data_IF_069217024766
#
_entry.id   IF_069217024766
#
_cell.length_a   1.000
_cell.length_b   1.000
_cell.length_c   1.000
_cell.angle_alpha   90.00
_cell.angle_beta   90.00
_cell.angle_gamma   90.00
#
_symmetry.space_group_name_H-M   'P 1'
#
loop_
_entity.id
_entity.type
_entity.pdbx_description
1 polymer ?
#
# COMPACT_ATOMS: atom_id res chain seq x y z
N UNK A 1 -3.32 26.98 -18.35
CA UNK A 1 -2.97 26.48 -17.33
C UNK A 1 -1.16 26.67 -16.90
N UNK A 2 -1.30 27.35 -15.31
CA UNK A 2 0.71 27.39 -15.57
C UNK A 2 1.16 26.42 -14.96
N UNK A 3 2.28 26.51 -15.57
CA UNK A 3 3.42 25.33 -15.62
C UNK A 3 3.37 24.54 -13.76
N UNK A 4 3.46 23.64 -13.81
CA UNK A 4 3.75 23.12 -12.40
C UNK A 4 4.51 21.89 -12.42
N UNK A 5 5.67 21.86 -11.26
CA UNK A 5 6.36 20.56 -10.95
C UNK A 5 6.33 19.30 -10.30
N UNK A 6 6.30 18.66 -11.13
CA UNK A 6 5.95 17.06 -10.31
C UNK A 6 7.03 16.58 -9.26
N UNK A 7 6.56 16.29 -7.68
CA UNK A 7 7.44 15.92 -6.69
C UNK A 7 7.19 14.70 -6.64
N UNK A 8 8.24 14.03 -6.75
CA UNK A 8 8.02 12.16 -6.21
C UNK A 8 8.93 12.45 -4.83
N UNK A 9 8.13 12.15 -3.71
CA UNK A 9 8.65 11.73 -2.74
C UNK A 9 8.68 10.54 -2.06
N UNK A 10 10.12 10.14 -1.67
CA UNK A 10 10.51 8.14 -1.72
C UNK A 10 11.58 8.04 -0.44
N UNK A 11 11.73 6.83 -0.52
CA UNK A 11 12.65 6.30 1.02
C UNK A 11 13.61 6.18 0.02
N UNK A 12 14.00 5.81 -0.85
CA UNK A 12 14.76 5.31 -1.50
C UNK A 12 15.30 5.98 -3.43
N UNK A 13 16.21 5.89 -3.92
CA UNK A 13 16.50 6.41 -5.11
C UNK A 13 15.89 5.44 -6.24
N UNK A 14 14.56 6.08 -6.24
CA UNK A 14 14.20 4.83 -7.60
C UNK A 14 14.58 4.35 -8.66
N UNK A 15 14.34 3.08 -9.49
CA UNK A 15 14.73 2.57 -10.81
C UNK A 15 13.92 3.55 -11.53
N UNK A 16 14.88 4.05 -13.00
CA UNK A 16 14.07 4.79 -13.98
C UNK A 16 12.46 4.10 -14.19
N UNK A 17 12.84 2.92 -14.86
CA UNK A 17 11.41 1.96 -15.07
C UNK A 17 10.56 2.27 -13.95
N UNK A 18 10.40 2.43 -12.89
CA UNK A 18 9.70 3.06 -12.07
C UNK A 18 9.51 4.24 -11.93
N UNK A 19 9.83 5.29 -12.26
CA UNK A 19 9.87 6.71 -12.29
C UNK A 19 9.28 6.72 -13.72
N UNK A 20 9.27 5.80 -14.95
CA UNK A 20 9.06 5.97 -16.40
C UNK A 20 7.14 6.03 -16.06
N UNK A 21 6.76 4.64 -15.50
CA UNK A 21 5.64 4.42 -14.86
C UNK A 21 4.87 5.39 -14.42
N UNK A 22 5.46 6.14 -13.23
CA UNK A 22 4.68 7.00 -12.86
C UNK A 22 4.47 8.09 -13.30
N UNK A 23 5.49 9.05 -14.24
CA UNK A 23 5.28 9.35 -15.19
C UNK A 23 3.92 9.23 -16.00
N UNK A 24 4.26 8.55 -16.43
CA UNK A 24 3.11 7.97 -17.70
C UNK A 24 1.89 7.69 -17.09
N UNK A 25 1.57 7.01 -16.02
CA UNK A 25 0.37 7.36 -14.94
C UNK A 25 -0.13 8.34 -14.73
N UNK A 26 0.74 9.32 -14.69
CA UNK A 26 -0.07 11.16 -14.61
C UNK A 26 -0.40 11.60 -15.78
N UNK A 27 0.57 11.64 -16.80
CA UNK A 27 0.49 12.18 -17.85
C UNK A 27 -1.08 11.31 -18.44
N UNK A 28 -1.18 10.11 -18.36
CA UNK A 28 -2.76 8.99 -18.53
C UNK A 28 -3.77 9.86 -18.02
N UNK A 29 -3.78 10.03 -16.69
CA UNK A 29 -4.66 10.54 -15.82
C UNK A 29 -4.92 12.20 -16.13
N UNK A 30 -4.09 13.04 -16.41
CA UNK A 30 -4.50 14.39 -16.29
C UNK A 30 -4.48 14.22 -17.75
N UNK A 31 -4.41 13.78 -19.26
CA UNK A 31 -4.50 13.67 -20.52
C UNK A 31 -3.87 14.82 -21.11
N UNK A 32 -2.34 14.91 -20.56
CA UNK A 32 -1.03 15.63 -20.57
C UNK A 32 -0.37 14.97 -21.91
N UNK A 33 -0.28 15.92 -22.74
CA UNK A 33 0.73 15.98 -24.10
C UNK A 33 2.46 16.06 -23.49
N UNK A 34 3.05 14.71 -23.57
CA UNK A 34 3.95 14.91 -23.17
C UNK A 34 5.03 13.94 -23.68
N UNK A 35 5.99 14.41 -24.30
CA UNK A 35 7.09 13.89 -25.05
C UNK A 35 8.46 13.17 -24.07
N UNK A 36 8.49 11.83 -23.73
CA UNK A 36 9.34 11.39 -22.80
C UNK A 36 10.38 10.93 -24.21
N UNK A 37 11.64 11.19 -23.95
CA UNK A 37 12.87 10.69 -24.57
C UNK A 37 13.51 9.50 -23.54
N UNK A 38 15.11 9.34 -23.86
CA UNK A 38 15.74 8.91 -22.67
C UNK A 38 16.08 9.95 -21.14
N UNK A 39 14.98 9.12 -20.22
CA UNK A 39 14.87 9.68 -18.96
C UNK A 39 16.84 9.89 -17.77
N UNK A 40 16.90 10.59 -17.66
CA UNK A 40 17.64 10.48 -16.59
C UNK A 40 17.59 11.05 -15.15
N UNK A 41 18.28 10.69 -14.06
CA UNK A 41 17.98 10.81 -12.88
C UNK A 41 18.98 11.74 -12.26
N UNK A 42 19.36 12.85 -12.29
CA UNK A 42 20.54 13.88 -12.07
C UNK A 42 20.42 14.50 -10.49
N UNK A 43 21.63 13.91 -9.46
CA UNK A 43 21.53 14.54 -8.31
C UNK A 43 21.41 16.38 -8.90
N UNK A 44 21.23 16.89 -7.96
CA UNK A 44 21.20 18.35 -7.63
C UNK A 44 22.33 18.84 -6.64
N UNK A 45 23.62 19.61 -7.44
CA UNK A 45 24.37 19.98 -6.34
C UNK A 45 23.66 21.72 -5.57
N UNK A 46 24.16 21.38 -4.35
CA UNK A 46 23.82 22.63 -3.26
C UNK A 46 25.45 23.71 -3.69
N UNK A 47 24.89 25.33 -3.37
CA UNK A 47 25.66 26.34 -3.46
C UNK A 47 26.80 26.07 -2.93
N UNK A 48 26.84 25.42 -2.14
CA UNK A 48 27.91 24.79 -1.03
C UNK A 48 28.88 24.01 -1.12
N UNK A 49 28.28 23.07 -2.94
CA UNK A 49 29.12 21.89 -3.92
C UNK A 49 28.93 20.40 -2.54
N UNK A 50 27.51 20.78 -1.79
CA UNK A 50 27.33 19.28 -1.60
C UNK A 50 26.25 19.28 -2.22
N UNK A 51 26.33 17.63 -2.44
CA UNK A 51 24.80 17.12 -2.95
C UNK A 51 23.39 17.21 -1.84
N UNK A 52 22.48 17.86 -3.03
CA UNK A 52 21.21 17.06 -2.09
C UNK A 52 20.51 16.07 -2.52
N UNK A 53 19.94 15.78 -1.30
CA UNK A 53 18.66 14.42 -1.19
C UNK A 53 17.29 14.80 -2.27
N UNK A 54 17.57 15.31 -3.21
CA UNK A 54 16.62 15.69 -4.53
C UNK A 54 17.56 15.23 -5.65
N UNK A 55 16.65 15.12 -6.81
CA UNK A 55 17.53 14.63 -8.01
C UNK A 55 16.32 15.36 -9.15
N UNK A 56 16.91 15.69 -10.11
CA UNK A 56 15.71 16.20 -11.13
C UNK A 56 16.19 15.19 -11.98
N UNK A 57 14.32 15.09 -12.74
CA UNK A 57 14.29 13.91 -13.88
C UNK A 57 14.43 14.95 -15.38
N UNK A 58 15.61 14.40 -16.26
CA UNK A 58 15.44 15.31 -17.35
C UNK A 58 15.24 13.84 -18.60
N UNK A 59 15.19 14.82 -19.77
CA UNK A 59 14.75 13.63 -20.74
C UNK A 59 13.28 13.57 -21.12
N UNK A 60 12.26 15.01 -20.57
CA UNK A 60 10.62 15.35 -20.69
C UNK A 60 10.91 16.48 -21.45
N UNK A 61 9.57 16.47 -22.14
CA UNK A 61 8.98 17.67 -22.18
C UNK A 61 7.54 17.93 -22.22
N UNK A 62 6.91 18.92 -21.55
CA UNK A 62 5.52 19.10 -21.64
C UNK A 62 5.61 20.41 -21.42
N UNK A 63 4.08 20.56 -22.00
CA UNK A 63 3.08 22.18 -21.69
C UNK A 63 2.87 22.49 -20.39
N UNK A 64 2.84 21.07 -19.11
CA UNK A 64 2.27 21.28 -18.49
C UNK A 64 2.81 21.30 -17.22
N UNK A 65 3.96 20.69 -17.48
CA UNK A 65 5.10 20.14 -16.10
C UNK A 65 6.11 20.96 -16.75
N UNK A 66 6.57 21.60 -15.86
CA UNK A 66 8.32 22.20 -15.71
C UNK A 66 8.99 21.46 -15.55
N UNK A 67 9.37 21.26 -14.52
CA UNK A 67 9.72 19.75 -14.20
C UNK A 67 9.47 18.75 -13.00
N UNK A 68 10.49 17.88 -13.39
CA UNK A 68 10.05 16.76 -12.47
C UNK A 68 11.38 16.28 -11.13
N UNK A 69 10.93 16.12 -10.04
CA UNK A 69 11.68 16.02 -9.00
C UNK A 69 11.89 14.81 -8.02
N UNK A 70 12.36 14.01 -8.10
CA UNK A 70 12.64 13.19 -7.01
C UNK A 70 13.61 13.68 -5.25
N UNK A 71 12.46 13.84 -4.53
CA UNK A 71 13.50 14.00 -2.86
C UNK A 71 13.14 13.07 -2.20
N UNK A 72 14.15 12.22 -1.71
CA UNK A 72 14.40 11.16 -0.88
C UNK A 72 14.23 11.91 0.30
N UNK A 73 13.16 11.22 1.19
CA UNK A 73 12.90 11.53 2.36
C UNK A 73 13.21 10.29 3.51
N UNK A 74 14.11 10.18 4.45
CA UNK A 74 14.12 9.70 5.65
C UNK A 74 13.08 9.64 6.15
N UNK A 75 12.23 8.31 6.27
CA UNK A 75 11.12 8.30 6.81
C UNK A 75 11.14 7.20 7.84
N UNK A 76 9.99 6.70 8.42
CA UNK A 76 9.66 5.67 9.18
C UNK A 76 9.52 4.42 8.21
N UNK A 77 8.95 3.32 8.42
CA UNK A 77 8.73 2.13 8.26
C UNK A 77 7.15 1.98 7.93
N UNK A 78 6.43 3.08 7.96
CA UNK A 78 5.10 2.78 7.54
C UNK A 78 4.95 4.41 6.59
N UNK A 79 5.89 5.14 5.94
CA UNK A 79 5.77 5.64 4.95
C UNK A 79 5.17 4.80 3.78
N UNK A 80 4.80 5.19 3.04
CA UNK A 80 4.50 4.89 1.03
C UNK A 80 5.53 4.50 0.63
N UNK A 81 5.44 3.74 -0.69
CA UNK A 81 7.15 4.43 -1.06
C UNK A 81 7.20 5.07 -1.92
N UNK A 82 6.04 5.81 -2.50
CA UNK A 82 6.17 7.09 -3.05
C UNK A 82 4.65 7.78 -2.60
N UNK A 83 4.99 9.15 -2.15
CA UNK A 83 3.70 10.79 -2.19
C UNK A 83 4.18 11.30 -4.07
N UNK A 84 3.16 11.74 -4.54
CA UNK A 84 3.43 12.29 -5.78
C UNK A 84 2.33 13.98 -5.38
N UNK A 85 3.35 14.83 -5.71
CA UNK A 85 2.75 16.33 -5.85
C UNK A 85 2.54 16.63 -7.20
N UNK A 86 1.87 17.89 -7.56
CA UNK A 86 1.67 18.42 -8.46
C UNK A 86 1.83 19.69 -8.05
N UNK A 87 2.85 20.63 -7.97
CA UNK A 87 2.64 21.70 -7.54
C UNK A 87 4.06 22.47 -8.14
N UNK A 88 3.89 24.03 -7.65
CA UNK A 88 5.58 24.73 -7.43
C UNK A 88 6.72 24.48 -6.77
N UNK A 89 6.18 24.90 -5.46
CA UNK A 89 7.30 24.96 -4.63
C UNK A 89 7.53 23.32 -4.02
N UNK A 90 8.29 23.28 -3.39
CA UNK A 90 8.92 21.94 -2.66
C UNK A 90 7.31 21.59 -1.96
N UNK A 91 7.16 19.92 -1.81
CA UNK A 91 5.94 20.12 -1.13
C UNK A 91 6.28 20.41 0.41
N UNK A 92 5.49 20.50 1.38
CA UNK A 92 5.62 20.45 3.04
C UNK A 92 4.68 19.35 3.73
N UNK A 93 4.94 18.96 5.13
CA UNK A 93 3.83 18.33 5.81
C UNK A 93 2.42 18.66 5.31
N UNK A 94 2.17 19.62 5.28
CA UNK A 94 0.65 20.39 4.91
C UNK A 94 -0.13 20.00 3.61
N UNK A 95 0.55 19.69 2.81
CA UNK A 95 0.60 19.43 1.32
C UNK A 95 -0.73 18.35 1.21
N UNK A 96 -1.21 18.43 0.31
CA UNK A 96 -2.21 17.29 -0.10
C UNK A 96 -1.34 16.28 -1.43
N UNK A 97 -0.72 14.92 -1.12
CA UNK A 97 -0.15 14.34 -2.13
C UNK A 97 -2.01 14.08 -3.39
N UNK A 98 -1.19 13.91 -4.67
CA UNK A 98 -2.18 13.94 -5.54
C UNK A 98 -2.50 11.71 -5.29
N UNK A 99 -1.06 11.44 -5.72
CA UNK A 99 -1.03 10.03 -5.32
C UNK A 99 -0.21 9.34 -4.66
N UNK A 100 -0.86 8.14 -4.13
CA UNK A 100 -0.02 7.29 -2.68
C UNK A 100 0.16 6.03 -3.47
N UNK A 101 1.68 5.81 -3.85
CA UNK A 101 2.06 4.29 -4.38
C UNK A 101 2.57 3.40 -3.46
N UNK A 102 2.38 2.36 -3.28
CA UNK A 102 3.49 1.07 -2.96
C UNK A 102 3.97 0.80 -4.32
N UNK A 103 5.14 0.04 -4.26
CA UNK A 103 5.84 -0.97 -5.47
C UNK A 103 6.08 -2.09 -4.60
N UNK A 104 5.50 -3.00 -5.91
CA UNK A 104 5.76 -4.19 -5.35
C UNK A 104 6.88 -4.89 -6.37
N UNK A 105 7.89 -5.37 -5.93
CA UNK A 105 9.45 -5.46 -6.68
C UNK A 105 9.19 -7.40 -7.76
N UNK A 106 8.27 -7.75 -6.86
CA UNK A 106 7.63 -9.17 -7.16
C UNK A 106 6.10 -9.78 -7.16
N UNK A 107 5.29 -10.56 -7.91
CA UNK A 107 4.28 -10.96 -8.15
C UNK A 107 4.33 -12.08 -6.82
N UNK A 108 4.81 -12.25 -6.08
CA UNK A 108 4.78 -13.15 -4.77
C UNK A 108 5.63 -14.78 -5.10
N UNK A 109 6.21 -14.57 -6.42
CA UNK A 109 6.64 -15.75 -6.38
C UNK A 109 7.66 -16.18 -5.88
N UNK A 110 7.92 -15.34 -4.85
CA UNK A 110 9.46 -15.76 -4.26
C UNK A 110 9.38 -15.96 -2.80
N UNK A 111 8.11 -15.96 -2.14
CA UNK A 111 8.37 -16.02 -0.87
C UNK A 111 7.29 -15.65 -0.23
N UNK A 112 6.61 -16.08 0.61
CA UNK A 112 6.10 -15.32 1.56
C UNK A 112 5.10 -14.60 1.18
N UNK A 113 4.29 -15.08 0.28
CA UNK A 113 3.19 -14.61 -0.09
C UNK A 113 2.55 -13.61 0.40
N UNK A 114 3.11 -12.78 0.89
CA UNK A 114 2.80 -11.73 2.15
C UNK A 114 3.11 -10.20 1.90
N UNK A 115 3.61 -10.60 0.78
CA UNK A 115 4.02 -8.60 0.29
C UNK A 115 3.22 -8.00 -0.26
N UNK A 116 1.86 -8.10 -0.52
CA UNK A 116 0.95 -7.88 -1.23
C UNK A 116 -0.02 -7.34 0.04
N UNK A 117 -0.25 -8.10 1.65
CA UNK A 117 -0.91 -7.84 2.36
C UNK A 117 0.21 -6.51 3.20
N UNK A 118 0.98 -6.90 3.45
CA UNK A 118 2.08 -5.82 4.08
C UNK A 118 1.83 -4.70 3.88
N UNK A 119 1.85 -4.57 2.29
CA UNK A 119 1.86 -2.83 1.43
C UNK A 119 0.40 -2.99 2.21
N UNK A 120 -0.46 -3.20 1.53
CA UNK A 120 -2.07 -3.09 1.46
C UNK A 120 -2.60 -2.35 2.95
N UNK A 121 -1.95 -2.85 4.21
CA UNK A 121 -2.53 -1.89 4.99
C UNK A 121 -1.52 -1.03 5.41
N UNK A 122 -0.56 -0.18 4.69
CA UNK A 122 -0.25 1.12 4.46
C UNK A 122 -0.93 2.00 3.78
N UNK A 123 -1.70 1.46 2.83
CA UNK A 123 -2.82 2.26 1.77
C UNK A 123 -4.46 2.01 2.83
N UNK A 124 -4.50 1.22 3.63
CA UNK A 124 -5.90 1.33 4.48
C UNK A 124 -5.47 2.48 5.76
N UNK A 125 -4.63 2.55 5.73
CA UNK A 125 -3.60 3.72 7.35
C UNK A 125 -3.65 4.91 6.47
N UNK A 126 -3.25 5.10 5.52
CA UNK A 126 -2.86 6.38 4.52
C UNK A 126 -4.27 7.54 4.75
N UNK A 127 -5.03 6.68 4.74
CA UNK A 127 -6.77 7.29 4.68
C UNK A 127 -6.45 8.38 6.15
N UNK A 128 -5.63 8.23 7.12
CA UNK A 128 -5.89 8.68 8.37
C UNK A 128 -5.19 9.75 8.17
N UNK A 129 -4.86 9.81 6.60
CA UNK A 129 -3.96 11.81 6.55
C UNK A 129 -4.21 12.23 5.44
N UNK A 130 -4.67 11.25 4.57
CA UNK A 130 -5.05 11.81 3.28
C UNK A 130 -6.14 11.33 2.61
N UNK A 131 -7.56 11.63 3.39
CA UNK A 131 -8.47 10.24 2.98
C UNK A 131 -8.80 10.32 1.25
N UNK A 132 -8.53 11.28 0.80
CA UNK A 132 -8.95 11.05 -0.86
C UNK A 132 -7.71 11.28 -1.89
N UNK A 133 -6.93 10.61 -1.49
CA UNK A 133 -5.53 10.42 -1.83
C UNK A 133 -5.91 8.90 -2.73
N UNK A 134 -5.60 9.13 -4.12
CA UNK A 134 -5.46 8.16 -4.99
C UNK A 134 -4.55 7.17 -4.85
N UNK A 135 -5.19 6.17 -4.72
CA UNK A 135 -4.13 4.83 -3.78
C UNK A 135 -3.52 4.07 -5.19
N UNK A 136 -2.03 3.40 -5.37
CA UNK A 136 -2.00 3.00 -6.70
C UNK A 136 -1.25 2.20 -5.95
N UNK A 137 -1.40 0.83 -6.48
CA UNK A 137 -0.29 -0.13 -6.15
C UNK A 137 0.58 -0.48 -7.77
N UNK A 138 1.90 -0.57 -7.77
CA UNK A 138 2.76 -0.36 -8.68
C UNK A 138 3.38 -1.49 -9.06
N UNK A 139 3.49 -2.88 -9.83
CA UNK A 139 4.17 -3.90 -9.89
C UNK A 139 4.90 -3.50 -10.97
N UNK A 140 6.40 -3.30 -10.62
CA UNK A 140 7.75 -3.00 -11.04
C UNK A 140 8.12 -4.61 -11.72
N UNK A 141 7.83 -5.71 -11.02
CA UNK A 141 8.57 -6.66 -11.79
C UNK A 141 10.03 -7.16 -11.78
N UNK A 142 10.77 -6.50 -11.10
CA UNK A 142 12.37 -6.95 -11.31
C UNK A 142 12.58 -7.83 -10.57
N UNK A 143 12.12 -9.20 -10.00
CA UNK A 143 12.52 -10.40 -10.32
C UNK A 143 11.40 -10.97 -11.39
N UNK A 144 11.89 -12.64 -11.77
CA UNK A 144 11.70 -13.73 -12.32
C UNK A 144 10.23 -13.81 -12.26
N UNK A 145 9.22 -13.65 -12.89
CA UNK A 145 7.62 -13.96 -12.48
C UNK A 145 7.35 -15.88 -12.46
N UNK A 146 6.47 -15.69 -11.76
CA UNK A 146 6.16 -17.29 -12.19
C UNK A 146 5.18 -17.26 -12.94
N UNK A 147 4.65 -18.14 -14.03
CA UNK A 147 4.06 -18.06 -14.85
C UNK A 147 2.39 -17.84 -14.35
N UNK A 148 2.09 -18.10 -13.28
CA UNK A 148 0.53 -17.94 -12.87
C UNK A 148 0.73 -17.08 -11.28
N UNK A 149 -0.01 -16.16 -10.90
CA UNK A 149 -0.09 -15.65 -9.47
C UNK A 149 -0.48 -16.58 -8.84
N UNK A 150 -0.20 -16.01 -7.52
CA UNK A 150 -0.59 -17.14 -6.39
C UNK A 150 -1.85 -16.73 -6.09
N UNK A 151 -2.85 -17.94 -5.10
CA UNK A 151 -4.07 -17.81 -4.79
C UNK A 151 -4.35 -16.66 -3.88
N UNK A 152 -2.84 -16.11 -2.91
CA UNK A 152 -2.63 -15.10 -1.86
C UNK A 152 -2.80 -14.20 -2.69
N UNK A 153 -1.94 -13.57 -3.93
CA UNK A 153 -1.89 -12.53 -4.65
C UNK A 153 -3.23 -12.30 -5.26
N UNK A 154 -3.61 -13.17 -5.85
CA UNK A 154 -5.23 -13.33 -7.09
C UNK A 154 -6.39 -12.30 -5.46
N UNK A 155 -6.11 -12.89 -4.14
CA UNK A 155 -7.17 -12.67 -3.45
C UNK A 155 -6.39 -11.18 -3.00
N UNK A 156 -5.56 -11.27 -2.86
CA UNK A 156 -5.02 -9.37 -1.94
C UNK A 156 -5.24 -8.53 -3.10
N UNK A 157 -5.18 -8.70 -4.17
CA UNK A 157 -5.26 -7.93 -5.47
C UNK A 157 -7.03 -7.66 -5.66
N UNK A 158 -7.73 -8.49 -5.40
CA UNK A 158 -8.80 -8.69 -5.48
C UNK A 158 -9.77 -7.48 -4.19
N UNK A 159 -8.83 -7.96 -3.27
CA UNK A 159 -9.44 -6.86 -2.25
C UNK A 159 -9.10 -5.68 -2.50
N UNK A 160 -7.93 -5.24 -2.94
CA UNK A 160 -7.29 -3.64 -3.43
C UNK A 160 -7.96 -3.44 -4.17
N UNK A 161 -8.42 -4.11 -5.38
CA UNK A 161 -9.44 -3.27 -6.77
C UNK A 161 -10.63 -3.20 -5.92
N UNK A 162 -11.49 -3.70 -4.68
CA UNK A 162 -12.85 -3.51 -4.31
C UNK A 162 -12.18 -1.91 -3.16
N UNK A 163 -11.21 -1.95 -2.49
CA UNK A 163 -11.16 -0.70 -2.17
C UNK A 163 -10.87 0.57 -2.88
N UNK A 164 -10.85 0.26 -4.50
CA UNK A 164 -10.52 1.05 -5.15
C UNK A 164 -9.34 2.02 -5.44
N UNK A 165 -8.58 0.72 -5.33
CA UNK A 165 -7.24 1.00 -4.97
C UNK A 165 -6.58 0.58 -6.36
N UNK A 166 -6.25 1.67 -7.37
CA UNK A 166 -5.73 1.03 -8.69
C UNK A 166 -4.16 0.04 -9.07
N UNK A 167 -4.48 -0.50 -10.12
CA UNK A 167 -3.04 -1.70 -10.25
C UNK A 167 -2.33 -1.38 -11.29
N UNK A 168 -0.99 -1.08 -11.27
CA UNK A 168 -0.56 -0.60 -12.62
C UNK A 168 1.12 -1.30 -13.18
N UNK A 169 1.21 -1.47 -14.02
CA UNK A 169 2.61 -2.57 -14.22
C UNK A 169 2.69 -4.16 -14.35
N UNK A 170 1.26 -4.30 -14.02
CA UNK A 170 0.87 -5.84 -13.82
C UNK A 170 0.00 -5.93 -15.12
N UNK A 171 0.24 -6.89 -16.30
CA UNK A 171 -0.60 -7.30 -17.33
C UNK A 171 -1.64 -8.31 -15.99
N UNK A 172 -2.99 -8.36 -15.85
CA UNK A 172 -3.66 -8.64 -15.29
C UNK A 172 -4.78 -9.07 -16.38
N UNK A 173 -4.85 -10.56 -16.09
CA UNK A 173 -6.16 -11.29 -16.27
C UNK A 173 -7.56 -11.12 -15.66
N UNK A 174 -8.15 -9.92 -17.05
CA UNK A 174 -9.17 -9.47 -16.36
C UNK A 174 -9.98 -10.39 -16.07
N UNK A 175 -10.63 -11.51 -15.89
CA UNK A 175 -11.06 -12.13 -15.49
C UNK A 175 -10.82 -13.04 -14.02
N UNK A 176 -9.42 -13.39 -13.78
CA UNK A 176 -9.13 -13.53 -12.33
C UNK A 176 -9.23 -11.91 -11.33
N UNK A 177 -8.56 -10.97 -12.12
CA UNK A 177 -8.52 -10.12 -11.58
C UNK A 177 -9.16 -8.80 -11.31
N UNK A 178 -10.77 -9.55 -10.54
CA UNK A 178 -11.64 -8.55 -10.56
C UNK A 178 -11.63 -8.28 -9.09
N UNK A 179 -12.75 -7.10 -8.77
CA UNK A 179 -13.22 -6.73 -7.18
C UNK A 179 -13.80 -7.52 -7.21
N UNK A 180 -14.05 -7.83 -5.78
CA UNK A 180 -15.30 -9.05 -5.16
C UNK A 180 -16.49 -7.93 -5.23
N UNK A 181 -17.53 -8.47 -5.73
CA UNK A 181 -18.96 -8.29 -5.93
C UNK A 181 -19.92 -8.31 -4.75
N UNK A 182 -19.06 -9.30 -4.04
CA UNK A 182 -20.63 -9.81 -2.60
C UNK A 182 -19.46 -10.26 -1.40
N UNK A 183 -19.94 -9.54 -0.31
CA UNK A 183 -19.72 -10.44 0.67
C UNK A 183 -19.33 -12.01 0.85
N UNK A 184 -20.16 -12.75 0.29
CA UNK A 184 -20.42 -13.66 -0.22
C UNK A 184 -19.40 -14.82 -0.78
N UNK A 185 -19.24 -14.36 -2.04
CA UNK A 185 -17.87 -13.99 -3.09
C UNK A 185 -16.55 -13.91 -2.18
N UNK A 186 -16.63 -13.40 -1.24
CA UNK A 186 -15.28 -12.90 -0.23
C UNK A 186 -14.72 -13.61 0.39
N UNK A 187 -15.76 -14.15 1.11
CA UNK A 187 -16.08 -15.41 1.82
C UNK A 187 -15.41 -16.34 1.22
N UNK A 188 -16.34 -16.85 0.43
CA UNK A 188 -15.92 -17.97 -0.27
C UNK A 188 -14.65 -18.24 -0.99
N UNK A 189 -14.33 -17.39 -1.44
CA UNK A 189 -12.90 -17.08 -1.84
C UNK A 189 -11.68 -17.79 -0.75
N UNK A 190 -11.90 -16.41 0.06
CA UNK A 190 -10.55 -16.54 1.54
C UNK A 190 -10.98 -18.07 2.08
N UNK A 191 -12.03 -18.54 2.44
CA UNK A 191 -11.89 -19.65 2.88
C UNK A 191 -11.93 -20.93 1.80
N UNK A 192 -11.81 -21.13 0.53
CA UNK A 192 -11.00 -22.09 0.09
C UNK A 192 -10.09 -22.03 -0.38
N UNK A 193 -9.20 -21.12 -0.16
CA UNK A 193 -7.39 -20.66 -0.45
C UNK A 193 -6.92 -22.01 0.38
N UNK A 194 -5.87 -22.58 -0.25
CA UNK A 194 -4.78 -23.77 0.36
C UNK A 194 -4.36 -23.32 1.75
N UNK A 195 -4.68 -24.39 2.57
CA UNK A 195 -3.88 -24.73 3.81
C UNK A 195 -2.22 -24.13 3.76
N UNK A 196 -2.17 -22.80 4.55
CA UNK A 196 -0.35 -22.77 5.28
C UNK A 196 -0.09 -23.79 5.20
N UNK A 197 1.05 -23.34 4.73
CA UNK A 197 2.56 -24.96 5.46
C UNK A 197 1.84 -24.87 6.85
N UNK A 198 2.68 -26.40 7.47
CA UNK A 198 2.50 -26.30 8.98
C UNK A 198 3.29 -25.25 9.55
N UNK A 199 2.30 -25.45 11.10
CA UNK A 199 2.68 -24.27 11.71
C UNK A 199 1.97 -23.04 11.74
N UNK A 200 1.46 -23.20 10.93
CA UNK A 200 0.67 -21.66 10.49
C UNK A 200 -1.00 -21.82 10.78
N UNK A 201 -1.77 -20.66 11.43
CA UNK A 201 -3.19 -20.63 11.30
C UNK A 201 -3.59 -19.69 10.42
N UNK A 202 -4.65 -20.96 9.48
CA UNK A 202 -5.10 -19.82 8.14
C UNK A 202 -6.16 -18.65 8.86
N UNK A 203 -6.23 -17.33 8.17
CA UNK A 203 -6.89 -16.81 8.56
C UNK A 203 -8.54 -17.07 7.61
N UNK A 204 -9.64 -17.95 8.81
CA UNK A 204 -10.97 -17.97 8.38
C UNK A 204 -11.95 -17.08 8.56
N UNK A 205 -12.90 -17.21 8.19
CA UNK A 205 -13.77 -15.96 8.07
C UNK A 205 -15.08 -16.76 8.45
N UNK A 206 -15.82 -16.63 9.56
CA UNK A 206 -16.77 -17.21 10.04
C UNK A 206 -17.91 -16.05 10.42
N UNK A 207 -19.36 -16.59 9.43
CA UNK A 207 -20.80 -15.30 9.65
C UNK A 207 -21.65 -16.13 10.29
N UNK A 208 -21.94 -15.05 11.13
CA UNK A 208 -23.39 -15.25 11.67
C UNK A 208 -24.35 -14.50 11.35
N UNK A 209 -25.37 -14.40 12.20
CA UNK A 209 -26.16 -13.75 11.51
C UNK A 209 -26.29 -11.83 12.11
N UNK A 210 -25.69 -11.53 13.04
CA UNK A 210 -25.34 -10.41 13.45
C UNK A 210 -23.66 -9.75 13.35
N UNK A 211 -23.02 -10.73 13.61
CA UNK A 211 -21.33 -10.84 13.30
C UNK A 211 -20.42 -11.83 12.50
N UNK A 212 -19.31 -11.19 12.12
CA UNK A 212 -18.55 -11.81 11.36
C UNK A 212 -16.93 -11.95 12.23
N UNK A 213 -16.53 -13.03 12.02
CA UNK A 213 -15.93 -13.42 12.98
C UNK A 213 -14.52 -13.68 12.02
N UNK A 214 -13.54 -12.80 11.96
CA UNK A 214 -12.03 -13.11 11.60
C UNK A 214 -11.34 -13.86 12.36
N UNK A 215 -10.64 -14.60 12.31
CA UNK A 215 -9.97 -15.84 12.93
C UNK A 215 -8.96 -15.83 12.27
N UNK A 216 -7.52 -15.49 12.90
CA UNK A 216 -6.41 -15.65 12.82
C UNK A 216 -5.06 -15.68 13.53
N UNK A 217 -3.79 -16.08 13.06
CA UNK A 217 -2.79 -15.95 13.95
C UNK A 217 -1.74 -14.64 13.01
N UNK A 218 -1.98 -13.25 14.05
CA UNK A 218 -1.03 -12.10 14.14
C UNK A 218 0.34 -12.39 13.94
N UNK A 219 0.81 -13.48 14.54
CA UNK A 219 2.29 -13.96 14.60
C UNK A 219 2.43 -15.13 14.67
N UNK A 220 3.55 -15.04 13.59
CA UNK A 220 4.59 -16.78 13.08
C UNK A 220 5.58 -16.64 14.58
N UNK A 221 5.31 -18.44 14.53
CA UNK A 221 6.42 -18.41 15.68
C UNK A 221 8.03 -18.96 14.98
N UNK A 222 8.53 -18.14 15.70
CA UNK A 222 9.77 -17.63 15.16
C UNK A 222 10.19 -16.13 15.08
N UNK A 223 9.20 -15.09 15.17
CA UNK A 223 9.34 -13.45 15.42
C UNK A 223 9.36 -13.16 14.09
N UNK A 224 9.22 -13.21 13.24
CA UNK A 224 9.98 -12.31 12.36
C UNK A 224 8.86 -11.46 11.54
N UNK A 225 7.94 -11.38 11.59
CA UNK A 225 6.82 -10.62 10.82
C UNK A 225 5.96 -10.94 11.54
N UNK A 226 4.81 -9.20 11.90
CA UNK A 226 3.38 -8.95 12.10
C UNK A 226 2.94 -8.34 11.03
N UNK A 227 3.60 -7.53 10.32
CA UNK A 227 2.96 -7.05 9.00
C UNK A 227 2.12 -7.53 7.86
N UNK A 228 2.36 -8.78 7.73
CA UNK A 228 2.03 -9.47 6.42
C UNK A 228 0.51 -9.70 7.15
N UNK A 229 0.35 -10.50 8.53
CA UNK A 229 -1.39 -10.79 9.22
C UNK A 229 -1.60 -9.72 9.63
N UNK A 230 -0.95 -8.36 10.33
CA UNK A 230 -1.96 -7.06 10.44
C UNK A 230 -2.67 -6.62 8.80
N UNK A 231 -1.78 -6.87 7.98
CA UNK A 231 -1.76 -6.66 6.73
C UNK A 231 -3.21 -7.15 6.11
N UNK A 232 -3.15 -8.62 6.03
CA UNK A 232 -4.24 -9.62 5.64
C UNK A 232 -5.65 -9.57 6.43
N UNK A 233 -5.44 -9.24 7.75
CA UNK A 233 -6.97 -9.04 8.55
C UNK A 233 -7.26 -7.55 8.25
N UNK A 234 -6.59 -6.78 7.76
CA UNK A 234 -6.84 -5.27 8.19
C UNK A 234 -7.67 -5.24 6.36
N UNK A 235 -6.98 -5.65 5.69
CA UNK A 235 -7.52 -5.97 4.19
C UNK A 235 -8.91 -6.18 4.27
N UNK A 236 -8.95 -7.44 4.38
CA UNK A 236 -10.35 -8.21 4.21
C UNK A 236 -11.62 -7.83 5.44
N UNK A 237 -10.88 -6.82 7.15
CA UNK A 237 -11.97 -6.22 7.61
C UNK A 237 -12.52 -5.04 6.75
N UNK A 238 -11.77 -4.35 6.26
CA UNK A 238 -11.51 -2.73 5.61
C UNK A 238 -12.63 -3.32 4.22
N UNK A 239 -12.21 -4.51 3.67
CA UNK A 239 -12.72 -4.94 2.21
C UNK A 239 -14.50 -5.33 2.43
N UNK A 240 -15.19 -6.50 3.36
CA UNK A 240 -16.43 -6.24 3.98
C UNK A 240 -16.42 -5.05 4.52
N UNK A 241 -16.66 -4.14 5.16
CA UNK A 241 -17.10 -2.66 5.28
C UNK A 241 -17.56 -1.91 3.80
N UNK A 242 -15.98 -2.32 2.90
CA UNK A 242 -16.56 -1.64 1.73
C UNK A 242 -17.58 -2.50 0.67
N UNK A 243 -18.20 -3.84 0.82
CA UNK A 243 -18.69 -4.36 0.42
C UNK A 243 -20.34 -4.49 1.42
N UNK A 244 -20.55 -3.51 2.23
CA UNK A 244 -21.37 -2.61 2.80
C UNK A 244 -21.95 -4.10 4.41
N UNK A 245 -20.95 -4.50 4.83
CA UNK A 245 -21.18 -5.06 6.22
C UNK A 245 -21.12 -3.97 7.07
N UNK A 246 -22.29 -3.44 7.64
CA UNK A 246 -22.42 -2.73 8.32
C UNK A 246 -22.61 -3.29 9.82
N UNK A 247 -22.72 -4.34 10.40
CA UNK A 247 -22.56 -5.04 11.43
C UNK A 247 -21.44 -5.56 12.76
N UNK A 248 -21.73 -5.84 13.14
CA UNK A 248 -20.03 -6.34 14.27
C UNK A 248 -19.17 -7.05 13.56
N UNK A 249 -18.40 -6.53 12.83
CA UNK A 249 -17.01 -7.05 13.12
C UNK A 249 -15.92 -7.44 14.37
N UNK A 250 -15.54 -9.14 14.59
CA UNK A 250 -14.92 -9.11 15.58
C UNK A 250 -13.68 -10.24 14.87
N UNK A 251 -12.33 -9.37 15.37
CA UNK A 251 -10.99 -10.20 15.14
C UNK A 251 -10.58 -10.88 16.32
N UNK A 252 -10.63 -12.67 16.34
CA UNK A 252 -10.20 -13.55 17.30
C UNK A 252 -8.81 -14.02 16.74
N UNK A 253 -7.70 -12.60 17.35
CA UNK A 253 -6.08 -13.25 17.19
C UNK A 253 -5.60 -14.06 18.43
N UNK A 254 -4.46 -14.27 17.44
CA UNK A 254 -3.69 -15.24 18.23
C UNK A 254 -2.28 -14.22 18.37
N UNK A 255 -1.75 -14.22 19.08
CA UNK A 255 -0.22 -13.63 19.07
C UNK A 255 -0.04 -12.15 19.13
N UNK A 256 -1.60 -11.23 19.55
CA UNK A 256 -1.43 -10.11 19.41
C UNK A 256 -0.24 -9.16 20.63
N UNK A 257 -0.50 -9.97 21.77
CA UNK A 257 0.66 -9.24 22.86
C UNK A 257 1.71 -9.96 22.82
N UNK A 258 2.02 -10.84 21.69
CA UNK A 258 4.14 -10.49 21.09
C UNK A 258 3.94 -9.57 20.28
N UNK A 259 3.20 -8.42 20.03
CA UNK A 259 3.69 -7.76 18.88
C UNK A 259 4.56 -6.60 19.33
N UNK A 260 5.72 -6.31 19.55
CA UNK A 260 6.83 -5.63 20.25
C UNK A 260 7.34 -4.13 19.46
N UNK A 261 6.71 -4.22 17.70
CA UNK A 261 6.78 -3.13 17.61
C UNK A 261 5.60 -2.24 17.59
N UNK A 262 5.99 -1.43 18.38
CA UNK A 262 4.56 -0.15 18.75
C UNK A 262 3.95 0.77 17.51
N UNK A 263 4.76 0.76 16.31
CA UNK A 263 4.71 1.33 15.04
C UNK A 263 3.20 0.40 14.51
N UNK A 264 3.40 -1.07 14.44
CA UNK A 264 2.97 -2.16 14.04
C UNK A 264 1.75 -2.30 15.01
N UNK A 265 1.52 -2.20 15.95
CA UNK A 265 0.57 -2.15 16.72
C UNK A 265 -0.48 -0.94 16.67
N UNK A 266 -0.21 -0.13 16.76
CA UNK A 266 -0.71 1.43 16.61
C UNK A 266 -1.32 1.91 15.59
N UNK A 267 -0.75 1.09 14.44
CA UNK A 267 -1.17 0.85 12.85
C UNK A 267 -2.56 0.31 13.05
N UNK A 268 -2.61 -1.18 13.72
CA UNK A 268 -3.49 -1.88 13.86
C UNK A 268 -4.26 -1.67 14.44
N UNK A 269 -4.31 -0.83 15.52
CA UNK A 269 -5.59 -0.03 16.67
C UNK A 269 -6.06 1.06 15.89
N UNK A 270 -5.87 1.65 14.83
CA UNK A 270 -5.97 2.63 14.24
C UNK A 270 -7.06 2.69 13.10
N UNK A 271 -6.65 1.16 12.15
CA UNK A 271 -7.34 0.61 11.36
C UNK A 271 -9.05 0.24 11.98
N UNK A 272 -8.21 -0.74 13.16
CA UNK A 272 -9.55 -1.31 13.85
C UNK A 272 -10.58 -0.35 14.41
N UNK A 273 -10.35 0.80 15.07
CA UNK A 273 -11.20 1.78 15.27
C UNK A 273 -11.65 2.59 14.31
N UNK A 274 -11.17 2.89 13.05
CA UNK A 274 -12.06 3.58 12.06
C UNK A 274 -12.58 2.57 11.41
N UNK A 275 -12.71 0.99 10.86
CA UNK A 275 -13.68 0.17 10.56
C UNK A 275 -14.41 -0.38 11.44
N UNK A 276 -14.64 0.39 12.79
CA UNK A 276 -15.32 -0.20 13.67
C UNK A 276 -14.97 -2.02 14.01
N UNK A 277 -14.16 -2.04 14.16
CA UNK A 277 -13.60 -3.82 14.31
C UNK A 277 -13.91 -3.80 15.76
N UNK A 278 -14.29 -5.16 16.65
CA UNK A 278 -14.20 -5.17 17.56
C UNK A 278 -13.19 -6.25 18.14
N UNK A 279 -11.77 -6.26 18.71
CA UNK A 279 -10.54 -7.08 19.01
C UNK A 279 -10.75 -7.40 20.16
N UNK A 280 -11.07 -8.90 20.23
CA UNK A 280 -11.10 -9.48 21.71
C UNK A 280 -9.88 -10.24 21.80
N UNK A 281 -9.47 -10.30 23.21
CA UNK A 281 -8.75 -10.47 24.02
C UNK A 281 -7.23 -9.41 24.41
N UNK A 282 -7.92 -8.12 23.85
CA UNK A 282 -6.90 -7.23 23.52
C UNK A 282 -6.73 -6.28 25.26
N UNK A 283 -5.50 -7.29 26.43
CA UNK A 283 -5.24 -6.82 26.81
C UNK A 283 -3.77 -5.50 26.71
N UNK A 284 -4.53 -4.52 25.52
CA UNK A 284 -3.08 -3.40 25.16
C UNK A 284 -3.85 -2.40 25.43
N UNK A 285 -2.83 -1.69 26.39
CA UNK A 285 -3.14 0.30 26.36
C UNK A 285 -4.10 0.38 25.30
N UNK A 286 -5.14 1.33 24.92
CA UNK A 286 -5.46 1.95 23.73
C UNK A 286 -5.04 3.38 23.40
N UNK A 287 -3.83 3.72 24.46
CA UNK A 287 -3.22 4.78 24.00
C UNK A 287 -2.35 4.83 22.89
N UNK A 288 -2.63 5.39 21.63
CA UNK A 288 -2.16 5.70 20.58
C UNK A 288 -0.72 6.57 21.01
N UNK A 289 0.38 6.05 20.48
CA UNK A 289 1.42 7.05 20.32
C UNK A 289 1.06 7.81 18.82
N UNK A 290 1.38 8.73 19.49
CA UNK A 290 1.75 9.82 17.81
C UNK A 290 3.43 9.22 17.04
N UNK A 291 2.12 8.76 15.77
CA UNK A 291 3.67 8.41 14.65
C UNK A 291 3.78 9.17 13.41
N UNK A 292 4.47 9.81 13.66
CA UNK A 292 5.12 11.00 12.84
C UNK A 292 5.23 10.14 11.66
N UNK A 293 4.55 10.08 10.58
CA UNK A 293 4.70 9.31 9.46
C UNK A 293 5.45 10.39 8.42
N UNK A 294 5.61 11.55 8.52
CA UNK A 294 6.19 13.09 7.90
C UNK A 294 7.10 13.67 8.55
N UNK A 295 8.30 13.53 8.38
CA UNK A 295 9.54 13.76 8.90
C UNK A 295 10.51 14.45 7.95
N UNK A 296 10.22 15.67 7.75
CA UNK A 296 11.61 16.60 6.73
C UNK A 296 12.46 16.20 7.95
#
# INVERSE_FOLDING_TARGET
MEKKNLWILTEERPKKSVIYKIIEKFVKDYSIACFIDNIRILPILNPDKTFSFTYEVSGMKSEYIDKIYIKIVSGYSSFVDFLIFYQIDEPNKNDIPIYAIEETKTDDSESRNTGIFQRASKFVYIDNYYPNVKKIMLYSLQIKQKDEPTETNIFGTRCLLTLGIEIIGKEADTKIMKPFVSIKELIDSKNSMRMPPKGNIPIKIYVYENNIQVSGRLFKSGGLSHDPNIGSLSLICATLRKLGWDKRIEIIQHGLEQIHVANAKNKFIRIANRFNIVLQRLNIPCSLEDINYWKY
#
